data_IF_830392990225
#
_entry.id   IF_830392990225
#
_cell.length_a   1.000
_cell.length_b   1.000
_cell.length_c   1.000
_cell.angle_alpha   90.00
_cell.angle_beta   90.00
_cell.angle_gamma   90.00
#
_symmetry.space_group_name_H-M   'P 1'
#
loop_
_entity.id
_entity.type
_entity.pdbx_description
1 polymer ?
#
# COMPACT_ATOMS: atom_id res chain seq x y z
N UNK A 1 10.25 19.70 23.13
CA UNK A 1 9.00 20.23 22.57
C UNK A 1 8.24 21.55 23.21
N UNK A 2 7.27 21.04 24.00
CA UNK A 2 6.81 21.99 24.63
C UNK A 2 7.25 23.70 25.29
N UNK A 3 9.02 23.04 25.57
CA UNK A 3 10.08 24.51 25.24
C UNK A 3 9.95 25.36 24.24
N UNK A 4 9.89 24.70 23.25
CA UNK A 4 10.03 25.39 21.89
C UNK A 4 8.50 25.60 20.83
N UNK A 5 7.40 25.69 21.76
CA UNK A 5 5.97 25.76 21.80
C UNK A 5 5.73 24.89 20.65
N UNK A 6 6.23 24.00 20.30
CA UNK A 6 6.09 22.45 19.32
C UNK A 6 5.47 21.51 20.13
N UNK A 7 4.35 21.27 19.63
CA UNK A 7 3.49 19.83 19.91
C UNK A 7 4.28 18.78 18.81
N UNK A 8 3.38 17.85 18.90
CA UNK A 8 3.77 16.58 18.41
C UNK A 8 3.30 16.64 16.54
N UNK A 9 1.89 16.76 16.49
CA UNK A 9 1.76 16.72 15.24
C UNK A 9 2.35 18.19 14.17
N UNK A 10 2.20 19.44 15.28
CA UNK A 10 3.41 20.47 14.64
C UNK A 10 4.56 19.72 14.20
N UNK A 11 5.20 19.36 14.67
CA UNK A 11 6.48 18.88 14.73
C UNK A 11 6.64 18.03 13.95
N UNK A 12 5.45 16.77 13.80
CA UNK A 12 5.46 15.23 12.53
C UNK A 12 4.87 16.50 11.28
N UNK A 13 4.44 17.51 10.76
CA UNK A 13 3.92 18.18 9.87
C UNK A 13 5.40 18.80 9.06
N UNK A 14 6.20 19.85 10.50
CA UNK A 14 7.00 20.25 9.89
C UNK A 14 8.17 19.45 9.13
N UNK A 15 8.90 18.20 9.97
CA UNK A 15 9.56 17.52 9.62
C UNK A 15 9.44 16.72 8.09
N UNK A 16 7.83 16.60 8.04
CA UNK A 16 7.63 15.95 6.68
C UNK A 16 7.95 16.79 5.55
N UNK A 17 6.52 18.03 5.40
CA UNK A 17 6.96 18.97 4.54
C UNK A 17 6.38 20.42 4.84
N UNK A 18 5.41 20.36 6.01
CA UNK A 18 5.92 22.09 6.78
C UNK A 18 5.54 23.03 5.91
N UNK A 19 6.34 24.45 5.62
CA UNK A 19 6.59 25.10 5.28
C UNK A 19 7.36 25.15 4.12
N UNK A 20 7.63 26.59 3.50
CA UNK A 20 8.51 26.73 2.89
C UNK A 20 9.83 26.60 3.55
N UNK A 21 10.15 27.13 4.76
CA UNK A 21 11.61 26.99 5.93
C UNK A 21 11.68 25.82 5.36
N UNK A 22 11.25 25.43 5.90
CA UNK A 22 11.09 23.39 6.45
C UNK A 22 11.37 23.16 5.18
N UNK A 23 11.01 23.37 3.99
CA UNK A 23 11.62 22.91 2.36
C UNK A 23 12.90 23.48 1.97
N UNK A 24 13.08 24.88 2.18
CA UNK A 24 15.14 25.26 1.69
C UNK A 24 15.72 24.69 3.10
N UNK A 25 15.36 24.56 4.21
CA UNK A 25 16.61 24.20 5.01
C UNK A 25 17.23 22.73 5.01
N UNK A 26 18.45 22.73 4.26
CA UNK A 26 19.24 21.36 4.00
C UNK A 26 19.04 20.45 5.27
N UNK A 27 19.09 20.23 6.61
CA UNK A 27 18.96 19.65 7.72
C UNK A 27 17.77 18.77 7.37
N UNK A 28 16.86 19.75 7.75
CA UNK A 28 15.47 18.91 7.45
C UNK A 28 14.74 18.67 6.21
N UNK A 29 15.60 18.75 5.17
CA UNK A 29 15.58 17.83 3.61
C UNK A 29 16.47 16.70 4.08
N UNK A 30 17.41 16.84 4.54
CA UNK A 30 17.91 15.21 4.93
C UNK A 30 17.57 14.32 5.89
N UNK A 31 17.16 14.68 7.19
CA UNK A 31 16.38 13.97 8.07
C UNK A 31 15.13 13.47 7.69
N UNK A 32 14.69 13.97 6.82
CA UNK A 32 13.05 13.93 6.20
C UNK A 32 13.81 12.59 4.98
N UNK A 33 14.55 13.04 4.25
CA UNK A 33 14.91 12.07 3.45
C UNK A 33 15.34 10.42 3.59
N UNK A 34 15.90 10.66 5.02
CA UNK A 34 16.64 9.25 6.06
C UNK A 34 15.31 8.41 6.18
N UNK A 35 14.61 9.39 6.75
CA UNK A 35 12.88 8.55 7.34
C UNK A 35 12.43 7.98 6.11
N UNK A 36 12.66 8.85 4.50
CA UNK A 36 11.36 7.70 3.72
C UNK A 36 12.47 7.02 3.10
N UNK A 37 13.69 6.62 3.44
CA UNK A 37 14.56 5.68 2.72
C UNK A 37 14.57 4.07 4.23
N UNK A 38 13.77 4.58 5.13
CA UNK A 38 14.70 4.09 6.34
C UNK A 38 13.24 3.08 6.69
N UNK A 39 14.03 1.61 7.61
CA UNK A 39 13.47 0.60 7.87
C UNK A 39 12.69 1.24 9.25
N UNK A 40 12.58 2.13 10.01
CA UNK A 40 12.35 2.42 10.90
C UNK A 40 10.18 3.14 10.64
N UNK A 41 10.56 3.87 9.22
CA UNK A 41 8.99 4.46 8.66
C UNK A 41 8.06 3.28 8.88
N UNK A 42 8.18 1.99 8.34
CA UNK A 42 6.92 1.22 8.46
C UNK A 42 6.59 0.70 9.51
N UNK A 43 7.88 0.03 10.80
CA UNK A 43 7.60 -0.07 11.69
C UNK A 43 6.97 1.32 13.00
N UNK A 44 7.39 2.24 12.14
CA UNK A 44 6.76 3.63 13.46
C UNK A 44 4.82 3.26 13.03
N UNK A 45 4.62 3.47 11.47
CA UNK A 45 3.74 3.07 11.35
C UNK A 45 2.32 1.94 11.47
N UNK A 46 3.09 0.99 11.70
CA UNK A 46 2.64 -0.70 12.12
C UNK A 46 2.32 -0.26 13.60
N UNK A 47 3.52 0.24 14.35
CA UNK A 47 3.08 0.60 15.62
C UNK A 47 1.91 1.88 16.11
N UNK A 48 1.58 2.73 15.51
CA UNK A 48 0.34 3.84 15.18
C UNK A 48 -0.67 2.76 15.30
N UNK A 49 -0.71 2.16 14.20
CA UNK A 49 -2.07 0.83 13.79
C UNK A 49 -1.91 0.13 15.03
N UNK A 50 -1.09 -0.72 15.30
CA UNK A 50 -1.07 -1.38 16.73
C UNK A 50 -0.42 -0.84 17.85
N UNK A 51 -0.54 -0.06 18.89
CA UNK A 51 0.54 0.44 19.84
C UNK A 51 0.83 -0.51 20.77
N UNK A 52 2.54 -0.86 21.31
CA UNK A 52 2.32 -1.93 22.37
C UNK A 52 1.34 -2.00 23.45
N UNK A 53 1.25 -3.28 23.69
CA UNK A 53 0.51 -3.51 24.81
C UNK A 53 1.21 -3.16 26.25
N UNK A 54 0.70 -2.45 27.08
CA UNK A 54 1.17 -2.30 28.32
C UNK A 54 0.46 -3.36 29.53
N UNK A 55 1.60 -4.85 29.65
CA UNK A 55 1.38 -6.06 30.28
C UNK A 55 1.27 -5.62 31.76
N UNK A 56 0.19 -5.78 32.54
CA UNK A 56 0.44 -5.83 34.24
C UNK A 56 -1.29 -4.53 33.94
N UNK A 57 -2.30 -4.24 32.73
CA UNK A 57 -2.90 -3.30 33.28
C UNK A 57 -4.21 -4.13 32.48
N UNK A 58 -5.06 -4.17 33.55
CA UNK A 58 -6.71 -4.25 32.76
C UNK A 58 -7.34 -3.85 32.07
N UNK A 59 -6.47 -2.36 31.49
CA UNK A 59 -7.15 -1.48 30.20
C UNK A 59 -7.11 -2.08 29.15
N UNK A 60 -8.34 -2.03 28.54
CA UNK A 60 -8.34 -2.14 26.68
C UNK A 60 -6.87 -1.72 26.05
N UNK A 61 -6.29 -2.44 24.85
CA UNK A 61 -5.67 -1.86 24.15
C UNK A 61 -6.02 -0.59 23.80
N UNK A 62 -5.27 0.22 23.89
CA UNK A 62 -5.32 1.72 22.77
C UNK A 62 -5.67 1.46 21.12
N UNK A 63 -7.04 1.90 20.93
CA UNK A 63 -7.05 1.71 19.41
C UNK A 63 -5.95 2.31 18.36
N UNK A 64 -4.93 3.28 19.27
CA UNK A 64 -4.18 4.01 18.04
C UNK A 64 -4.53 4.82 16.73
N UNK A 65 -3.97 4.74 16.16
CA UNK A 65 -4.75 5.29 14.52
C UNK A 65 -4.77 4.09 13.66
N UNK A 66 -5.30 3.32 14.56
CA UNK A 66 -5.62 1.84 13.68
C UNK A 66 -6.88 2.33 12.23
N UNK A 67 -7.77 3.29 12.77
CA UNK A 67 -8.91 3.29 11.91
C UNK A 67 -8.72 4.44 11.06
N UNK A 68 -7.63 5.26 10.94
CA UNK A 68 -7.19 6.36 10.24
C UNK A 68 -6.59 5.87 9.51
N UNK A 69 -5.45 4.51 9.72
CA UNK A 69 -4.74 3.60 9.03
C UNK A 69 -5.43 3.10 7.73
N UNK A 70 -5.97 2.09 7.92
CA UNK A 70 -7.22 1.44 7.73
C UNK A 70 -7.45 2.51 6.53
N UNK A 71 -8.42 3.35 6.51
CA UNK A 71 -9.01 3.99 5.32
C UNK A 71 -8.37 4.84 4.92
N UNK A 72 -7.10 5.31 4.66
CA UNK A 72 -5.95 6.15 4.90
C UNK A 72 -5.31 4.94 3.19
N UNK A 73 -4.92 3.86 3.86
CA UNK A 73 -4.35 2.50 3.44
C UNK A 73 -5.38 1.89 1.93
N UNK A 74 -6.59 1.74 2.44
CA UNK A 74 -7.34 1.56 1.78
C UNK A 74 -7.48 2.36 0.53
N UNK A 75 -7.43 3.43 0.87
CA UNK A 75 -7.47 4.87 -0.90
C UNK A 75 -6.20 4.65 -1.60
N UNK A 76 -5.40 4.32 -0.65
CA UNK A 76 -3.99 4.28 -1.50
C UNK A 76 -3.85 3.02 -2.65
N UNK A 77 -4.63 1.86 -1.51
CA UNK A 77 -4.54 0.56 -2.43
C UNK A 77 -5.95 0.47 -3.39
N UNK A 78 -6.74 1.35 -3.82
CA UNK A 78 -7.72 1.28 -4.55
C UNK A 78 -7.34 2.64 -5.68
N UNK A 79 -6.62 3.49 -5.54
CA UNK A 79 -5.89 4.11 -6.84
C UNK A 79 -4.77 2.70 -7.44
N UNK A 80 -3.76 2.45 -6.92
CA UNK A 80 -3.02 2.08 -7.47
C UNK A 80 -3.24 0.14 -8.43
N UNK A 81 -4.66 0.33 -7.60
CA UNK A 81 -5.51 -0.93 -8.46
C UNK A 81 -6.24 -0.77 -9.29
N UNK A 82 -6.99 0.48 -9.28
CA UNK A 82 -7.53 1.39 -10.38
C UNK A 82 -6.40 1.65 -11.48
N UNK A 83 -5.32 1.75 -10.86
CA UNK A 83 -4.27 1.98 -12.21
C UNK A 83 -3.59 0.86 -13.04
N UNK A 84 -3.80 0.09 -12.70
CA UNK A 84 -3.42 -1.58 -13.00
C UNK A 84 -4.41 -2.00 -13.53
N UNK A 85 -5.92 -2.02 -13.34
CA UNK A 85 -6.74 -2.41 -13.92
C UNK A 85 -7.18 -2.02 -14.88
N UNK A 86 -7.28 -0.08 -15.42
CA UNK A 86 -6.65 0.65 -16.51
C UNK A 86 -6.08 0.31 -17.16
N UNK A 87 -5.03 -0.25 -17.07
CA UNK A 87 -4.16 -0.73 -18.17
C UNK A 87 -4.28 -1.95 -18.72
N UNK A 88 -5.39 -2.74 -18.14
CA UNK A 88 -5.70 -4.10 -18.46
C UNK A 88 -6.71 -4.32 -19.62
N UNK A 89 -7.36 -2.74 -19.40
CA UNK A 89 -8.74 -2.69 -19.87
C UNK A 89 -9.36 -3.31 -21.07
N UNK A 90 -8.32 -3.10 -22.04
CA UNK A 90 -8.53 -3.61 -23.58
C UNK A 90 -8.36 -5.38 -23.59
N UNK A 91 -7.49 -5.42 -22.57
CA UNK A 91 -7.35 -7.24 -22.32
C UNK A 91 -8.97 -7.76 -21.85
N UNK A 92 -9.38 -6.72 -21.02
CA UNK A 92 -10.85 -7.71 -20.35
C UNK A 92 -11.85 -7.43 -21.39
N UNK A 93 -12.07 -6.73 -22.53
CA UNK A 93 -12.41 -6.88 -23.70
C UNK A 93 -13.16 -8.34 -24.01
N UNK A 94 -14.05 -8.65 -24.07
CA UNK A 94 -14.20 -10.27 -25.15
C UNK A 94 -14.75 -9.91 -26.71
N UNK A 95 -13.74 -9.58 -27.69
CA UNK A 95 -14.37 -9.69 -28.87
C UNK A 95 -15.17 -10.68 -29.10
N UNK A 96 -16.01 -10.51 -30.25
CA UNK A 96 -16.78 -11.34 -30.53
C UNK A 96 -16.22 -13.02 -31.20
N UNK A 97 -15.11 -12.66 -32.09
CA UNK A 97 -14.18 -14.06 -32.10
C UNK A 97 -13.60 -15.01 -30.94
N UNK A 98 -13.67 -14.25 -29.66
CA UNK A 98 -13.12 -15.07 -28.70
C UNK A 98 -14.47 -15.81 -27.64
N UNK A 99 -15.76 -15.33 -27.97
CA UNK A 99 -16.86 -16.61 -27.83
C UNK A 99 -17.13 -17.61 -29.00
N UNK A 100 -16.68 -17.34 -30.29
CA UNK A 100 -16.60 -18.75 -30.48
C UNK A 100 -16.31 -20.01 -30.00
N UNK A 101 -16.45 -21.10 -30.58
CA UNK A 101 -16.55 -22.25 -29.79
C UNK A 101 -14.43 -22.62 -29.83
N UNK A 102 -13.92 -22.12 -30.81
CA UNK A 102 -12.63 -22.20 -31.02
C UNK A 102 -12.25 -21.54 -30.04
N UNK A 103 -12.34 -19.93 -30.04
CA UNK A 103 -11.99 -18.65 -28.70
C UNK A 103 -12.25 -19.41 -27.42
N UNK A 104 -12.66 -20.14 -27.17
CA UNK A 104 -13.59 -20.47 -26.00
C UNK A 104 -12.15 -21.84 -25.56
N UNK A 105 -11.73 -22.55 -26.46
CA UNK A 105 -11.15 -23.71 -26.46
C UNK A 105 -9.66 -23.48 -26.63
N UNK A 106 -9.14 -22.51 -27.05
CA UNK A 106 -8.03 -22.15 -27.33
C UNK A 106 -7.56 -21.48 -26.20
N UNK A 107 -8.21 -21.02 -24.94
CA UNK A 107 -7.70 -19.93 -24.25
C UNK A 107 -7.20 -20.62 -23.21
N UNK A 108 -5.87 -20.77 -22.84
CA UNK A 108 -4.82 -21.32 -21.95
C UNK A 108 -4.93 -19.98 -20.02
N UNK A 109 -5.49 -20.92 -19.19
CA UNK A 109 -5.05 -20.22 -17.60
C UNK A 109 -4.04 -19.99 -17.86
N UNK A 110 -2.54 -20.58 -18.06
CA UNK A 110 -1.23 -20.55 -17.38
C UNK A 110 -0.94 -19.19 -18.23
N UNK A 111 -1.39 -18.70 -19.70
CA UNK A 111 -1.30 -17.83 -20.40
C UNK A 111 -1.78 -16.33 -19.48
N UNK A 112 -3.26 -16.44 -18.95
CA UNK A 112 -3.47 -15.64 -18.36
C UNK A 112 -3.19 -14.79 -16.99
N UNK A 113 -2.50 -16.17 -17.03
CA UNK A 113 -2.25 -15.87 -14.93
C UNK A 113 -0.90 -15.19 -15.53
N UNK A 114 0.40 -15.09 -16.72
CA UNK A 114 1.54 -14.98 -16.69
C UNK A 114 1.06 -13.73 -17.33
N UNK A 115 0.41 -13.24 -18.03
CA UNK A 115 -0.32 -11.86 -18.76
C UNK A 115 -0.21 -11.04 -17.57
N UNK A 116 -1.16 -11.37 -16.57
CA UNK A 116 -1.48 -10.80 -15.21
C UNK A 116 -0.55 -10.36 -14.06
N UNK A 117 0.42 -11.50 -13.90
CA UNK A 117 1.51 -11.15 -13.17
C UNK A 117 2.25 -10.48 -14.01
N UNK A 118 2.99 -9.99 -14.94
CA UNK A 118 3.87 -9.22 -15.76
C UNK A 118 3.88 -8.60 -15.55
N UNK A 119 4.61 -7.53 -14.52
CA UNK A 119 5.22 -5.90 -14.62
C UNK A 119 5.41 -5.55 -16.37
N UNK A 120 5.60 -5.91 -16.94
CA UNK A 120 5.86 -5.05 -18.32
C UNK A 120 4.80 -5.63 -19.55
N UNK A 121 4.07 -6.20 -19.70
CA UNK A 121 2.80 -6.55 -20.47
C UNK A 121 1.58 -5.94 -20.19
N UNK A 122 2.01 -4.70 -19.57
CA UNK A 122 0.35 -4.28 -18.68
C UNK A 122 -0.65 -4.55 -17.99
N UNK A 123 0.30 -5.38 -17.24
CA UNK A 123 -0.53 -6.66 -16.25
C UNK A 123 -0.80 -6.04 -14.68
N UNK A 124 -1.69 -6.87 -13.75
CA UNK A 124 -1.70 -5.99 -12.48
C UNK A 124 -1.33 -7.03 -11.78
N UNK A 125 0.36 -6.93 -11.66
CA UNK A 125 1.05 -7.24 -10.19
C UNK A 125 0.60 -7.11 -9.19
N UNK A 126 0.00 -6.09 -8.70
CA UNK A 126 -0.12 -5.93 -7.31
C UNK A 126 -1.66 -6.27 -7.08
N UNK A 127 -2.88 -6.18 -8.16
CA UNK A 127 -4.31 -6.78 -7.91
C UNK A 127 -3.98 -8.34 -7.78
N UNK A 128 -3.12 -9.05 -8.44
CA UNK A 128 -2.78 -10.39 -8.40
C UNK A 128 -1.93 -10.75 -7.12
N UNK A 129 -1.13 -9.88 -6.67
CA UNK A 129 -0.46 -10.48 -5.46
C UNK A 129 -1.37 -10.39 -4.45
N UNK A 130 -2.35 -9.40 -4.26
CA UNK A 130 -3.52 -9.23 -3.40
C UNK A 130 -4.50 -10.15 -3.82
N UNK A 131 -4.95 -11.01 -4.59
CA UNK A 131 -5.78 -11.84 -4.92
C UNK A 131 -4.86 -13.48 -4.01
N UNK A 132 -3.75 -13.61 -4.52
CA UNK A 132 -2.93 -14.04 -3.61
C UNK A 132 -2.73 -14.49 -2.63
N UNK A 133 -2.56 -13.38 -1.64
CA UNK A 133 -2.47 -12.85 -0.35
C UNK A 133 -4.21 -13.46 0.41
N UNK A 134 -4.89 -12.96 -0.34
CA UNK A 134 -6.59 -13.28 0.05
C UNK A 134 -6.98 -14.72 0.15
N UNK A 135 -6.47 -15.45 -1.62
CA UNK A 135 -7.16 -16.70 -1.46
C UNK A 135 -6.30 -17.87 -0.69
N UNK A 136 -4.79 -17.71 -0.53
CA UNK A 136 -3.94 -18.74 -0.48
C UNK A 136 -3.85 -18.44 1.66
N UNK A 137 -3.82 -19.74 1.74
CA UNK A 137 -3.26 -20.11 3.57
C UNK A 137 -1.65 -20.00 3.77
N UNK A 138 -1.79 -20.07 4.71
CA UNK A 138 -0.04 -19.74 5.11
C UNK A 138 0.54 -21.91 4.58
N UNK A 139 -0.10 -22.42 4.60
CA UNK A 139 -0.30 -24.29 3.98
C UNK A 139 0.10 -23.74 2.52
N UNK A 140 -0.77 -22.95 1.99
CA UNK A 140 -0.77 -23.02 0.00
C UNK A 140 0.53 -22.33 -0.40
N UNK A 141 0.94 -20.71 0.22
CA UNK A 141 2.44 -20.73 0.20
C UNK A 141 3.49 -21.14 -0.31
N UNK A 142 3.87 -22.74 0.34
CA UNK A 142 5.11 -23.50 0.38
C UNK A 142 5.00 -23.59 -1.42
#
# INVERSE_FOLDING_TARGET
MSSLGLNLPLFLDYVSWGDHECTADPKICYERANLMVSNELPEILKRWSKPPYTQGTHNARASGAKGVLEKFLFGCIGEVLEDELRRIQDLAKCPPEDVSEEGLTSLFIEDLVLKLQSPGFDGTPMLWALLQHLTRTDSQEK
#
